data_IF_307026767203
#
_entry.id   IF_307026767203
#
_cell.length_a   1.000
_cell.length_b   1.000
_cell.length_c   1.000
_cell.angle_alpha   90.00
_cell.angle_beta   90.00
_cell.angle_gamma   90.00
#
_symmetry.space_group_name_H-M   'P 1'
#
loop_
_entity.id
_entity.type
_entity.pdbx_description
1 polymer ?
#
# COMPACT_ATOMS: atom_id res chain seq x y z
N UNK A 1 7.63 -6.59 11.48
CA UNK A 1 6.13 -6.76 10.75
C UNK A 1 6.60 -6.90 9.26
N UNK A 2 6.02 -8.09 8.82
CA UNK A 2 6.15 -8.57 7.07
C UNK A 2 6.13 -7.66 6.49
N UNK A 3 4.70 -7.17 6.45
CA UNK A 3 4.07 -6.08 5.08
C UNK A 3 5.51 -4.86 5.32
N UNK A 4 5.96 -4.41 6.32
CA UNK A 4 6.51 -3.23 6.45
C UNK A 4 7.96 -3.66 5.87
N UNK A 5 8.58 -4.71 6.28
CA UNK A 5 9.86 -4.88 5.82
C UNK A 5 9.89 -5.56 4.07
N UNK A 6 8.81 -5.86 3.84
CA UNK A 6 8.49 -5.77 2.42
C UNK A 6 8.02 -4.31 1.63
N UNK A 7 7.84 -3.33 2.05
CA UNK A 7 7.34 -2.66 1.13
C UNK A 7 8.89 -1.43 1.13
N UNK A 8 9.60 -1.50 2.59
CA UNK A 8 10.70 -0.76 2.95
C UNK A 8 11.79 -1.57 2.08
N UNK A 9 12.18 -2.66 1.80
CA UNK A 9 12.85 -3.38 1.34
C UNK A 9 13.55 -3.95 2.27
N UNK A 10 13.24 -4.01 3.39
CA UNK A 10 14.40 -4.25 4.70
C UNK A 10 14.65 -3.50 5.49
N UNK A 11 14.28 -2.13 4.90
CA UNK A 11 14.70 -1.55 5.65
C UNK A 11 14.17 -0.77 7.58
N UNK A 12 13.54 -0.93 7.33
CA UNK A 12 12.40 -1.40 8.12
C UNK A 12 12.07 -2.48 9.01
N UNK A 13 12.19 -3.27 9.99
CA UNK A 13 11.90 -4.74 9.70
C UNK A 13 10.61 -4.74 11.01
N UNK A 14 10.34 -3.77 12.10
CA UNK A 14 9.78 -3.57 13.17
C UNK A 14 8.79 -2.80 13.42
N UNK A 15 7.44 -2.77 13.66
CA UNK A 15 6.48 -1.66 14.05
C UNK A 15 6.68 -1.54 16.15
N UNK A 16 7.08 -0.90 16.77
CA UNK A 16 7.24 -0.88 17.98
C UNK A 16 5.68 0.19 18.75
N UNK A 17 4.48 -0.72 19.59
CA UNK A 17 4.01 0.16 19.80
C UNK A 17 3.94 0.53 21.09
N UNK A 18 4.07 1.13 21.76
CA UNK A 18 4.24 1.79 22.88
C UNK A 18 2.50 2.55 23.56
N UNK A 19 1.94 2.87 24.97
CA UNK A 19 0.73 3.29 25.13
C UNK A 19 0.43 4.55 24.35
N UNK A 20 1.15 5.33 23.57
CA UNK A 20 0.79 6.32 22.99
C UNK A 20 1.50 6.84 21.91
N UNK A 21 2.53 6.09 21.19
CA UNK A 21 3.26 6.60 19.71
C UNK A 21 3.66 4.76 19.19
N UNK A 22 3.85 5.16 18.22
CA UNK A 22 4.43 3.59 17.56
C UNK A 22 5.37 4.36 16.63
N UNK A 23 6.82 3.85 16.89
CA UNK A 23 7.88 3.80 16.68
C UNK A 23 8.20 2.62 15.83
N UNK A 24 9.22 2.80 14.56
CA UNK A 24 10.25 1.94 13.73
C UNK A 24 11.37 1.59 13.74
N UNK A 25 11.94 0.08 13.66
CA UNK A 25 13.21 0.03 14.08
C UNK A 25 13.64 -0.28 12.37
N UNK A 26 15.03 0.25 12.61
CA UNK A 26 15.53 0.22 11.03
C UNK A 26 16.34 -1.21 10.99
N UNK A 27 17.04 -1.45 10.31
CA UNK A 27 17.62 -2.70 10.34
C UNK A 27 18.97 -2.82 10.67
N UNK A 28 19.55 -1.21 11.14
CA UNK A 28 21.00 -1.22 11.99
C UNK A 28 20.47 -1.01 13.11
N UNK A 29 19.34 -1.43 14.13
CA UNK A 29 18.70 -1.83 15.03
C UNK A 29 18.60 -0.11 15.75
N UNK A 30 18.60 0.35 15.01
CA UNK A 30 17.79 2.17 15.73
C UNK A 30 16.22 1.99 15.49
N UNK A 31 16.04 2.84 16.50
CA UNK A 31 14.50 3.22 16.56
C UNK A 31 14.16 4.72 16.17
N UNK A 32 13.26 4.25 15.51
CA UNK A 32 12.64 5.74 14.91
C UNK A 32 11.56 5.91 14.99
N UNK A 33 10.84 7.36 15.89
CA UNK A 33 9.75 7.81 15.88
C UNK A 33 9.34 8.17 14.50
N UNK A 34 7.56 8.22 14.06
CA UNK A 34 7.08 8.64 12.71
C UNK A 34 7.98 10.04 12.56
N UNK A 35 7.95 11.22 13.22
CA UNK A 35 8.41 12.60 13.40
C UNK A 35 9.69 12.65 12.35
N UNK A 36 10.35 11.87 12.98
CA UNK A 36 12.20 11.71 12.42
C UNK A 36 12.07 11.38 10.68
N UNK A 37 11.22 10.36 10.54
CA UNK A 37 10.58 9.61 9.11
C UNK A 37 10.61 10.07 7.86
N UNK A 38 10.95 10.17 6.62
CA UNK A 38 10.58 11.34 5.43
C UNK A 38 9.19 10.98 5.22
N UNK A 39 8.69 11.77 4.71
CA UNK A 39 7.25 12.00 4.39
C UNK A 39 6.89 10.73 3.29
N UNK A 40 7.65 9.97 2.42
CA UNK A 40 7.54 8.93 2.01
C UNK A 40 7.44 7.69 2.33
N UNK A 41 8.42 7.38 3.90
CA UNK A 41 9.05 6.48 4.39
C UNK A 41 7.56 6.37 5.41
N UNK A 42 7.14 7.36 6.05
CA UNK A 42 5.79 8.02 6.95
C UNK A 42 4.82 6.97 6.16
N UNK A 43 4.64 7.61 5.05
CA UNK A 43 2.93 7.09 3.97
C UNK A 43 3.33 5.34 3.82
N UNK A 44 4.60 4.63 3.66
CA UNK A 44 4.35 3.16 3.63
C UNK A 44 4.42 2.59 4.84
N UNK A 45 4.89 3.29 6.03
CA UNK A 45 4.41 2.59 7.09
C UNK A 45 2.94 2.90 7.55
N UNK A 46 2.10 4.02 7.10
CA UNK A 46 0.76 4.18 7.26
C UNK A 46 -0.28 2.78 6.18
N UNK A 47 0.47 2.87 5.12
CA UNK A 47 0.24 1.78 4.35
C UNK A 47 0.29 0.45 4.93
N UNK A 48 1.23 -0.09 5.34
CA UNK A 48 1.86 -1.50 6.02
C UNK A 48 0.79 -1.44 7.03
N UNK A 49 0.14 -0.88 8.02
CA UNK A 49 -0.36 -0.87 9.30
C UNK A 49 -1.94 -1.27 8.44
N UNK A 50 -2.09 -0.32 7.74
CA UNK A 50 -3.44 -0.73 6.99
C UNK A 50 -4.10 -2.05 6.35
N UNK A 51 -2.84 -2.33 5.61
CA UNK A 51 -2.88 -4.06 5.46
C UNK A 51 -2.91 -4.75 5.47
N UNK A 52 -1.95 -4.73 7.13
CA UNK A 52 -1.65 -5.87 8.09
C UNK A 52 -3.04 -5.82 8.64
N UNK A 53 -4.10 -4.74 8.86
CA UNK A 53 -5.66 -4.62 9.93
C UNK A 53 -6.70 -5.16 8.15
N UNK A 54 -6.66 -4.59 7.08
CA UNK A 54 -7.26 -5.55 6.86
C UNK A 54 -6.90 -6.95 6.54
N UNK A 55 -5.80 -7.59 6.36
CA UNK A 55 -5.57 -9.11 6.54
C UNK A 55 -6.21 -9.91 7.61
N UNK A 56 -6.06 -9.05 8.48
CA UNK A 56 -6.81 -9.50 10.18
C UNK A 56 -7.87 -10.07 9.96
N UNK A 57 -8.35 -8.39 9.49
CA UNK A 57 -10.04 -8.46 9.31
C UNK A 57 -11.07 -9.68 8.22
N UNK A 58 -10.02 -9.76 7.33
CA UNK A 58 -10.02 -10.38 6.08
C UNK A 58 -11.01 -11.94 6.81
N UNK A 59 -10.48 -12.20 7.27
CA UNK A 59 -11.38 -13.97 7.93
C UNK A 59 -12.60 -14.03 8.53
N UNK A 60 -12.89 -12.42 9.35
CA UNK A 60 -14.38 -12.49 9.46
C UNK A 60 -15.12 -11.68 8.67
N UNK A 61 -14.56 -10.42 7.26
CA UNK A 61 -15.15 -9.49 6.98
C UNK A 61 -14.53 -9.79 5.46
N UNK A 62 -14.95 -10.53 4.65
CA UNK A 62 -14.17 -10.54 3.51
C UNK A 62 -14.74 -9.46 2.34
N UNK A 63 -14.56 -8.16 2.07
CA UNK A 63 -14.78 -7.20 1.89
C UNK A 63 -13.40 -7.15 0.69
N UNK A 64 -13.74 -6.37 -0.10
CA UNK A 64 -12.74 -6.12 -1.10
C UNK A 64 -11.84 -4.64 -0.86
N UNK A 65 -10.37 -4.70 -0.94
CA UNK A 65 -9.59 -3.27 -1.04
C UNK A 65 -10.15 -2.52 -2.05
N UNK A 66 -9.90 -1.66 -1.68
CA UNK A 66 -10.46 -0.42 -2.64
C UNK A 66 -9.08 0.54 -2.86
N UNK A 67 -8.15 0.79 -3.53
CA UNK A 67 -7.02 1.86 -3.43
C UNK A 67 -7.25 2.71 -4.54
N UNK A 68 -7.90 3.89 -4.09
CA UNK A 68 -8.53 4.90 -5.25
C UNK A 68 -7.12 6.12 -5.31
N UNK A 69 -6.00 6.01 -5.76
CA UNK A 69 -4.95 6.89 -6.65
C UNK A 69 -3.77 7.40 -5.67
N UNK A 70 -3.72 6.42 -4.80
CA UNK A 70 -3.14 5.89 -3.66
C UNK A 70 -1.80 6.45 -3.41
N UNK A 71 -1.04 6.14 -4.60
CA UNK A 71 0.75 6.16 -4.81
C UNK A 71 0.59 7.04 -5.69
N UNK A 72 0.08 7.76 -5.92
CA UNK A 72 0.63 9.74 -6.79
C UNK A 72 1.92 10.34 -6.20
N UNK A 73 2.14 9.76 -5.30
CA UNK A 73 3.44 10.97 -4.79
C UNK A 73 4.57 9.58 -4.74
N UNK A 74 4.40 8.44 -5.04
CA UNK A 74 5.83 7.52 -5.34
C UNK A 74 6.45 7.25 -6.32
N UNK A 75 7.73 7.60 -6.21
CA UNK A 75 8.52 7.07 -7.29
C UNK A 75 8.22 5.90 -7.76
N UNK A 76 8.75 5.84 -8.86
CA UNK A 76 8.26 4.36 -10.00
C UNK A 76 8.83 3.50 -9.16
N UNK A 77 9.80 3.16 -8.00
CA UNK A 77 10.24 1.88 -7.79
C UNK A 77 9.48 1.72 -6.11
N UNK A 78 9.19 2.49 -5.87
CA UNK A 78 8.23 2.73 -4.50
C UNK A 78 6.54 2.01 -5.37
N UNK A 79 6.32 2.81 -5.99
CA UNK A 79 5.06 2.10 -7.20
C UNK A 79 4.94 0.80 -7.09
N UNK A 80 6.17 0.35 -7.94
CA UNK A 80 6.02 -1.18 -8.53
C UNK A 80 6.42 -1.82 -6.85
N UNK A 81 6.72 -1.61 -6.47
CA UNK A 81 6.73 -2.21 -5.40
C UNK A 81 5.38 -2.65 -4.60
N UNK A 82 4.85 -1.65 -4.58
CA UNK A 82 3.24 -1.67 -3.68
C UNK A 82 2.26 -2.28 -4.77
N UNK A 83 2.35 -2.33 -6.04
CA UNK A 83 2.01 -2.60 -7.31
C UNK A 83 1.77 -4.55 -6.94
N UNK A 84 2.98 -5.00 -7.27
CA UNK A 84 3.76 -6.17 -6.92
C UNK A 84 2.81 -7.34 -5.19
N UNK A 85 3.00 -6.40 -4.83
CA UNK A 85 2.40 -6.82 -3.22
C UNK A 85 0.74 -6.50 -3.53
N UNK A 86 0.36 -5.69 -3.69
CA UNK A 86 -1.04 -5.65 -4.40
C UNK A 86 -1.71 -6.74 -5.24
N UNK A 87 -0.63 -7.37 -6.04
CA UNK A 87 -0.87 -8.48 -6.83
C UNK A 87 -1.10 -9.54 -6.11
N UNK A 88 -0.08 -9.87 -5.54
CA UNK A 88 0.42 -11.08 -4.25
C UNK A 88 -1.15 -11.30 -3.00
N UNK A 89 -1.12 -10.18 -2.96
CA UNK A 89 -2.54 -9.72 -2.12
C UNK A 89 -3.94 -10.30 -2.86
N UNK A 90 -4.04 -9.96 -4.23
CA UNK A 90 -4.87 -10.13 -5.00
C UNK A 90 -5.10 -11.95 -5.05
N UNK A 91 -4.90 -12.74 -4.67
CA UNK A 91 -4.75 -13.70 -4.76
C UNK A 91 -5.73 -14.53 -3.92
N UNK A 92 -5.25 -13.72 -2.95
CA UNK A 92 -6.27 -14.29 -1.20
C UNK A 92 -8.25 -12.82 -1.06
N UNK A 93 -7.28 -11.79 -1.59
CA UNK A 93 -8.52 -10.57 -1.43
C UNK A 93 -8.83 -9.87 -2.56
N UNK A 94 -9.80 -9.48 -3.46
CA UNK A 94 -10.34 -8.45 -3.96
C UNK A 94 -9.81 -7.43 -4.04
N UNK A 95 -8.83 -6.84 -4.76
CA UNK A 95 -8.51 -5.27 -5.14
C UNK A 95 -8.44 -5.07 -5.81
N UNK A 96 -9.36 -3.57 -5.84
CA UNK A 96 -9.80 -2.72 -6.94
C UNK A 96 -8.83 -1.76 -6.85
N UNK A 97 -8.07 -1.01 -7.35
CA UNK A 97 -7.32 -0.35 -8.26
C UNK A 97 -7.44 0.82 -8.57
N UNK A 98 -7.74 2.07 -8.34
CA UNK A 98 -8.57 2.91 -9.15
C UNK A 98 -7.40 4.21 -9.27
N UNK A 99 -7.22 4.28 -10.68
CA UNK A 99 -5.82 5.76 -11.09
C UNK A 99 -6.19 6.36 -12.64
N UNK A 100 -5.84 7.00 -11.93
CA UNK A 100 -6.19 8.23 -13.79
C UNK A 100 -5.12 7.88 -14.35
N UNK A 101 -4.06 7.15 -14.47
CA UNK A 101 -2.38 6.82 -14.69
C UNK A 101 -2.56 5.23 -15.28
N UNK A 102 -2.07 5.33 -16.36
CA UNK A 102 -1.52 3.95 -17.34
C UNK A 102 -1.20 3.21 -16.14
N UNK A 103 -0.90 2.18 -16.01
CA UNK A 103 0.22 1.48 -14.93
C UNK A 103 0.43 0.22 -15.78
N UNK A 104 1.85 0.03 -16.58
CA UNK A 104 2.06 -1.08 -17.04
C UNK A 104 2.93 -1.87 -16.31
N UNK A 105 2.59 -1.74 -15.01
CA UNK A 105 3.28 -3.09 -14.34
C UNK A 105 2.34 -4.03 -14.15
N UNK A 106 0.85 -3.53 -14.23
CA UNK A 106 -0.50 -4.64 -13.99
C UNK A 106 -0.94 -4.70 -15.46
N UNK A 107 -0.72 -6.17 -15.71
CA UNK A 107 -1.15 -7.35 -16.95
C UNK A 107 -2.55 -6.28 -17.37
N UNK A 108 -2.89 -6.11 -18.60
CA UNK A 108 -3.93 -5.72 -19.31
C UNK A 108 -5.23 -6.18 -19.59
N UNK A 109 -5.12 -7.41 -19.44
CA UNK A 109 -6.65 -8.01 -18.85
C UNK A 109 -6.98 -8.48 -17.40
N UNK A 110 -6.72 -7.67 -16.75
CA UNK A 110 -6.76 -7.15 -15.34
C UNK A 110 -7.01 -5.85 -15.34
N UNK A 111 -6.60 -5.00 -16.47
CA UNK A 111 -7.19 -3.56 -16.58
C UNK A 111 -8.60 -3.08 -17.29
N UNK A 112 -9.37 -2.13 -16.83
CA UNK A 112 -10.29 -1.98 -16.92
C UNK A 112 -10.95 -0.52 -17.50
N UNK A 113 -10.23 -0.04 -18.42
CA UNK A 113 -10.57 1.80 -19.09
C UNK A 113 -11.95 1.89 -19.01
N UNK A 114 -12.32 3.21 -18.19
CA UNK A 114 -13.84 3.55 -17.97
C UNK A 114 -13.54 4.97 -19.22
N UNK A 115 -14.04 5.33 -19.98
CA UNK A 115 -13.97 6.22 -20.70
C UNK A 115 -15.13 7.33 -20.54
N UNK A 116 -14.68 8.42 -20.81
CA UNK A 116 -15.74 9.59 -20.52
C UNK A 116 -16.58 9.23 -21.58
N UNK A 117 -18.74 9.27 -21.54
CA UNK A 117 -19.15 9.16 -22.06
C UNK A 117 -19.99 10.92 -22.50
N UNK A 118 -19.57 11.15 -23.51
CA UNK A 118 -20.14 12.58 -23.79
C UNK A 118 -21.34 13.00 -24.35
N UNK A 119 -22.32 11.94 -24.70
CA UNK A 119 -23.69 12.37 -24.26
C UNK A 119 -24.39 12.25 -22.59
N UNK A 120 -23.30 11.92 -22.43
CA UNK A 120 -24.07 11.49 -20.79
C UNK A 120 -23.93 12.62 -19.77
N UNK A 121 -23.38 13.66 -20.04
CA UNK A 121 -23.38 14.53 -19.60
C UNK A 121 -24.86 15.99 -19.47
N UNK A 122 -25.56 15.38 -19.99
CA UNK A 122 -27.41 15.40 -20.10
C UNK A 122 -27.60 14.81 -18.49
#
# INVERSE_FOLDING_TARGET
>A
MYILKTLTEGRYNQVIYDEQTVSVRHENGQIFHPTELSQSTKELLYIALRFSLIKSLHKYYPFPIIVDDAFVHFDKQRKEIMIKYLMSMSKDIQVLYFTCNKDNSVPQKQTITLTKIEGGKN
#
